data_IF_344855434563
#
_entry.id   IF_344855434563
#
_cell.length_a   1.000
_cell.length_b   1.000
_cell.length_c   1.000
_cell.angle_alpha   90.00
_cell.angle_beta   90.00
_cell.angle_gamma   90.00
#
_symmetry.space_group_name_H-M   'P 1'
#
loop_
_entity.id
_entity.type
_entity.pdbx_description
1 polymer ?
#
# COMPACT_ATOMS: atom_id res chain seq x y z
N UNK A 1 -16.67 5.73 2.55
CA UNK A 1 -15.24 6.03 2.38
C UNK A 1 -14.58 6.47 3.36
N UNK A 2 -14.82 7.53 4.56
CA UNK A 2 -14.63 7.40 5.47
C UNK A 2 -14.74 7.26 6.43
N UNK A 3 -13.56 6.70 7.40
CA UNK A 3 -14.35 5.66 8.56
C UNK A 3 -13.44 4.68 8.65
N UNK A 4 -13.92 3.69 9.44
CA UNK A 4 -13.48 2.33 10.32
C UNK A 4 -13.23 1.17 9.35
N UNK A 5 -12.24 0.87 8.36
CA UNK A 5 -12.12 -0.04 7.42
C UNK A 5 -10.56 -0.26 7.36
N UNK A 6 -10.06 -1.22 6.77
CA UNK A 6 -8.70 -1.77 6.48
C UNK A 6 -7.65 -1.61 7.58
N UNK A 7 -6.68 -0.82 7.75
CA UNK A 7 -5.71 -1.30 8.81
C UNK A 7 -6.66 -0.59 10.21
N UNK A 8 -7.43 0.10 10.01
CA UNK A 8 -8.00 0.39 11.42
C UNK A 8 -8.47 -1.01 11.80
N UNK A 9 -9.68 -1.45 10.95
CA UNK A 9 -9.72 -2.48 11.49
C UNK A 9 -8.89 -3.78 12.24
N UNK A 10 -7.64 -3.70 11.65
CA UNK A 10 -6.89 -4.81 11.68
C UNK A 10 -6.17 -4.25 12.99
N UNK A 11 -5.64 -3.24 13.13
CA UNK A 11 -5.21 -2.63 14.28
C UNK A 11 -5.86 -2.77 15.61
N UNK A 12 -7.37 -2.69 15.75
CA UNK A 12 -8.32 -2.33 16.56
C UNK A 12 -9.06 -4.06 16.93
N UNK A 13 -9.08 -4.65 16.25
CA UNK A 13 -9.08 -6.57 15.94
C UNK A 13 -8.16 -7.09 16.12
N UNK A 14 -7.08 -7.19 16.59
CA UNK A 14 -5.67 -7.90 16.19
C UNK A 14 -6.13 -9.50 15.81
N UNK A 15 -6.93 -9.96 16.65
CA UNK A 15 -7.69 -11.31 16.10
C UNK A 15 -7.82 -11.44 14.69
N UNK A 16 -7.95 -10.91 14.01
CA UNK A 16 -8.59 -10.84 12.65
C UNK A 16 -7.58 -10.82 11.80
N UNK A 17 -6.44 -10.24 12.39
CA UNK A 17 -5.62 -9.09 11.48
C UNK A 17 -4.32 -10.54 11.76
N UNK A 18 -4.15 -11.00 12.97
CA UNK A 18 -3.00 -12.07 13.39
C UNK A 18 -3.92 -13.46 12.52
N UNK A 19 -4.87 -14.04 12.48
CA UNK A 19 -5.61 -15.00 11.72
C UNK A 19 -5.28 -14.99 9.88
N UNK A 20 -5.31 -13.28 9.62
CA UNK A 20 -4.62 -13.21 8.14
C UNK A 20 -3.34 -13.65 8.00
N UNK A 21 -2.76 -12.69 9.14
CA UNK A 21 -1.20 -12.93 8.72
C UNK A 21 -0.39 -14.03 9.27
N UNK A 22 -1.01 -15.16 10.01
CA UNK A 22 -0.93 -16.80 10.07
C UNK A 22 -1.01 -17.53 8.38
N UNK A 23 -1.82 -16.79 7.31
CA UNK A 23 -2.59 -17.93 6.70
C UNK A 23 -1.06 -17.54 5.90
N UNK A 24 -0.73 -16.25 5.82
CA UNK A 24 0.22 -15.34 4.42
C UNK A 24 0.76 -15.96 4.95
N UNK A 25 1.76 -15.92 5.91
CA UNK A 25 3.14 -16.35 6.56
C UNK A 25 3.53 -18.35 6.38
N UNK A 26 2.09 -18.97 6.25
CA UNK A 26 1.85 -20.58 6.14
C UNK A 26 2.25 -20.60 4.74
N UNK A 27 1.56 -19.92 4.04
CA UNK A 27 1.51 -19.79 2.47
C UNK A 27 3.08 -19.40 1.71
N UNK A 28 3.87 -18.45 2.47
CA UNK A 28 5.00 -18.16 2.04
C UNK A 28 6.24 -19.20 1.43
N UNK A 29 5.72 -20.25 2.12
CA UNK A 29 6.96 -21.20 1.44
C UNK A 29 6.62 -21.67 0.16
N UNK A 30 5.69 -21.50 -0.64
CA UNK A 30 5.30 -22.00 -1.57
C UNK A 30 5.38 -20.91 -3.00
N UNK A 31 6.35 -19.72 -2.70
CA UNK A 31 6.46 -18.73 -3.54
C UNK A 31 6.65 -17.60 -3.08
N UNK A 32 7.55 -16.52 -3.31
CA UNK A 32 7.35 -15.04 -3.36
C UNK A 32 6.38 -14.74 -2.41
N UNK A 33 6.24 -14.20 -1.49
CA UNK A 33 5.05 -13.16 -0.72
C UNK A 33 5.70 -12.26 -0.84
N UNK A 34 4.32 -10.55 -1.48
CA UNK A 34 4.48 -9.33 0.16
C UNK A 34 3.44 -9.53 0.27
N UNK A 35 3.45 -8.73 1.68
CA UNK A 35 2.47 -8.73 2.31
C UNK A 35 2.01 -6.96 2.29
N UNK A 36 0.79 -6.44 1.71
CA UNK A 36 0.69 -5.01 1.38
C UNK A 36 -0.43 -4.88 3.03
N UNK A 37 -0.37 -3.80 3.45
CA UNK A 37 -1.22 -2.87 4.43
C UNK A 37 -1.79 -1.81 4.03
N UNK A 38 -3.01 -1.58 3.92
CA UNK A 38 -4.00 -0.87 3.03
C UNK A 38 -4.40 0.35 3.97
N UNK A 39 -4.50 2.27 3.66
CA UNK A 39 -5.17 2.68 4.59
C UNK A 39 -4.17 3.19 5.41
N UNK A 40 -3.00 3.29 5.28
CA UNK A 40 -1.98 4.00 6.27
C UNK A 40 -2.26 4.97 5.96
N UNK A 41 -1.96 5.99 7.04
CA UNK A 41 -1.97 7.36 7.10
C UNK A 41 -0.68 8.13 8.23
N UNK A 42 -0.52 7.35 8.66
CA UNK A 42 1.05 7.43 10.11
C UNK A 42 2.06 6.34 10.19
N UNK A 43 2.96 6.66 10.25
CA UNK A 43 4.49 6.06 10.98
C UNK A 43 3.83 4.99 11.87
N UNK A 44 3.03 5.24 13.21
CA UNK A 44 3.09 4.26 13.88
C UNK A 44 1.63 2.90 13.48
N UNK A 45 1.26 3.37 12.88
CA UNK A 45 0.26 2.37 12.41
C UNK A 45 0.93 0.95 11.30
N UNK A 46 2.11 1.46 10.57
CA UNK A 46 2.92 0.82 10.22
C UNK A 46 3.73 -0.15 11.22
N UNK A 47 4.47 0.97 11.85
CA UNK A 47 5.18 -0.38 13.03
C UNK A 47 3.88 -1.35 14.09
N UNK A 48 2.75 -0.64 14.32
CA UNK A 48 2.32 -1.18 15.28
C UNK A 48 2.03 -2.94 14.44
N UNK A 49 1.59 -2.86 12.50
CA UNK A 49 1.36 -3.89 11.44
C UNK A 49 2.36 -4.83 11.77
N UNK A 50 3.84 -4.08 11.75
CA UNK A 50 4.92 -5.06 11.92
C UNK A 50 5.18 -5.68 13.00
N UNK A 51 4.87 -5.14 14.19
CA UNK A 51 5.39 -5.97 15.07
C UNK A 51 4.25 -7.43 15.52
N UNK A 52 2.79 -6.57 14.53
CA UNK A 52 1.92 -7.75 14.66
C UNK A 52 2.22 -9.15 14.01
N UNK A 53 2.99 -8.52 12.62
CA UNK A 53 3.82 -9.67 11.82
C UNK A 53 5.08 -10.37 12.51
N UNK A 54 5.58 -9.22 13.41
CA UNK A 54 6.85 -10.19 13.91
C UNK A 54 6.36 -11.12 14.96
N UNK A 55 5.60 -10.63 15.73
CA UNK A 55 4.54 -11.39 17.16
C UNK A 55 4.00 -13.15 16.08
N UNK A 56 3.78 -13.03 15.25
CA UNK A 56 2.78 -13.78 14.30
C UNK A 56 3.99 -14.86 13.84
N UNK A 57 4.57 -14.68 12.93
CA UNK A 57 5.87 -14.82 12.82
C UNK A 57 6.53 -16.27 13.96
N UNK A 58 7.13 -15.40 15.00
CA UNK A 58 7.73 -15.95 15.97
C UNK A 58 6.58 -17.40 17.11
N UNK A 59 5.53 -16.82 16.92
CA UNK A 59 4.03 -17.73 17.15
C UNK A 59 4.09 -18.78 16.44
N UNK A 60 4.47 -19.10 14.89
CA UNK A 60 4.83 -20.32 13.73
C UNK A 60 6.01 -20.57 14.27
N UNK A 61 6.75 -20.10 14.65
CA UNK A 61 8.25 -20.40 14.49
C UNK A 61 8.22 -21.53 16.10
N UNK A 62 7.61 -21.10 17.20
CA UNK A 62 7.54 -21.97 18.25
C UNK A 62 6.54 -23.12 17.91
N UNK A 63 5.48 -22.95 17.31
CA UNK A 63 4.57 -24.39 16.31
C UNK A 63 5.75 -25.52 15.84
N UNK A 64 6.61 -25.21 15.75
CA UNK A 64 7.32 -25.97 14.23
C UNK A 64 6.48 -25.88 13.06
N UNK A 65 6.50 -24.64 12.75
CA UNK A 65 5.55 -24.74 11.53
C UNK A 65 6.61 -23.34 10.21
N UNK A 66 7.10 -23.78 9.67
CA UNK A 66 7.87 -23.33 8.66
C UNK A 66 7.49 -22.51 7.67
N UNK A 67 8.11 -21.15 7.85
CA UNK A 67 8.00 -19.69 7.00
C UNK A 67 9.06 -19.18 6.50
N UNK A 68 8.52 -18.76 5.12
CA UNK A 68 9.65 -17.87 4.69
C UNK A 68 10.47 -16.56 5.31
N UNK A 69 11.80 -16.19 5.18
CA UNK A 69 12.18 -15.58 6.02
C UNK A 69 12.08 -13.98 5.05
N UNK A 70 12.20 -14.58 3.60
CA UNK A 70 11.83 -13.07 2.60
C UNK A 70 10.50 -12.37 1.83
N UNK A 71 9.77 -13.12 2.98
CA UNK A 71 8.08 -11.93 2.70
C UNK A 71 8.85 -10.32 2.96
N UNK A 72 8.26 -9.61 1.93
CA UNK A 72 8.23 -8.46 1.39
C UNK A 72 7.10 -8.22 2.07
N UNK A 73 7.48 -6.86 2.89
CA UNK A 73 6.32 -6.00 3.50
C UNK A 73 6.17 -4.99 3.54
N UNK A 74 5.10 -4.56 2.59
CA UNK A 74 4.56 -2.86 2.32
C UNK A 74 3.64 -2.15 2.59
N UNK A 75 3.08 -1.11 2.28
CA UNK A 75 2.10 -0.32 2.26
C UNK A 75 1.53 0.40 1.09
N UNK A 76 0.05 0.19 1.39
CA UNK A 76 -0.47 1.05 -0.16
C UNK A 76 -0.68 2.75 0.39
N UNK A 77 0.12 3.44 -0.64
CA UNK A 77 0.12 4.86 -0.60
C UNK A 77 -1.34 5.25 -1.80
N UNK A 78 -2.11 5.43 -0.44
CA UNK A 78 -3.55 5.84 -0.93
C UNK A 78 -4.31 6.64 -0.18
N UNK A 79 -3.61 7.37 0.87
CA UNK A 79 -4.26 8.94 1.78
C UNK A 79 -2.88 9.86 0.90
N UNK A 80 -3.83 11.24 0.87
CA UNK A 80 -2.22 11.94 0.92
C UNK A 80 -1.20 12.22 2.19
N UNK A 81 -2.20 11.83 3.58
CA UNK A 81 -1.09 11.72 4.49
C UNK A 81 0.18 10.30 4.54
N UNK A 82 -0.73 9.23 3.77
CA UNK A 82 0.76 8.50 3.23
C UNK A 82 1.33 9.00 2.24
N UNK A 83 1.48 9.13 1.49
CA UNK A 83 2.17 9.90 0.52
C UNK A 83 3.10 11.16 1.10
N UNK A 84 2.28 12.24 1.71
CA UNK A 84 3.13 13.73 2.18
C UNK A 84 4.71 12.98 3.24
N UNK A 85 4.29 11.88 4.02
CA UNK A 85 5.37 11.21 4.27
C UNK A 85 5.84 10.18 4.10
N UNK A 86 5.65 10.27 2.95
CA UNK A 86 6.37 8.66 2.34
C UNK A 86 7.71 8.75 2.60
N UNK A 87 8.75 10.00 2.90
CA UNK A 87 9.89 9.75 2.72
C UNK A 87 10.29 8.99 4.23
N UNK A 88 9.93 9.10 5.47
CA UNK A 88 9.45 8.21 7.23
C UNK A 88 9.05 6.75 6.31
N UNK A 89 7.93 6.23 5.73
CA UNK A 89 7.52 5.37 5.71
C UNK A 89 8.15 4.66 4.75
N UNK A 90 8.57 4.69 3.93
CA UNK A 90 9.64 3.96 3.17
C UNK A 90 11.01 4.04 4.02
N UNK A 91 11.36 4.38 5.40
CA UNK A 91 12.66 3.02 5.96
C UNK A 91 11.96 2.38 6.81
N UNK A 92 10.83 1.90 6.64
CA UNK A 92 10.25 0.30 7.55
C UNK A 92 9.62 -0.42 6.28
N UNK A 93 9.46 -0.12 4.81
CA UNK A 93 8.95 -1.23 4.57
C UNK A 93 9.73 -1.63 3.35
N UNK A 94 9.17 -2.88 2.81
CA UNK A 94 10.28 -3.38 1.47
C UNK A 94 9.66 -2.24 0.28
N UNK A 95 8.31 -2.29 0.68
CA UNK A 95 7.38 -1.78 -0.80
C UNK A 95 6.54 -0.74 -0.75
N UNK A 96 6.27 0.00 -1.93
CA UNK A 96 4.93 0.83 -2.06
C UNK A 96 3.50 0.35 -3.33
N UNK A 97 2.64 0.29 -2.78
CA UNK A 97 1.80 0.25 -3.96
C UNK A 97 0.90 1.13 -3.81
N UNK A 98 0.72 2.29 -5.05
CA UNK A 98 -0.29 3.63 -4.88
C UNK A 98 -1.44 2.82 -5.47
N UNK A 99 -2.60 3.45 -4.53
CA UNK A 99 -3.68 3.06 -4.65
C UNK A 99 -4.57 4.21 -5.56
N UNK A 100 -4.67 4.67 -6.82
CA UNK A 100 -4.57 5.15 -7.28
C UNK A 100 -6.01 6.06 -7.35
N UNK A 101 -7.27 5.06 -6.53
CA UNK A 101 -8.75 5.15 -6.89
C UNK A 101 -8.62 6.02 -5.31
N UNK A 102 -8.66 5.95 -4.48
CA UNK A 102 -8.74 6.09 -3.21
C UNK A 102 -7.45 7.60 -2.92
N UNK A 103 -6.17 7.43 -3.65
CA UNK A 103 -5.76 8.88 -3.45
C UNK A 103 -6.55 9.77 -4.33
N UNK A 104 -6.77 9.62 -5.32
CA UNK A 104 -7.81 10.13 -6.33
C UNK A 104 -9.08 10.54 -5.18
N UNK A 105 -9.76 9.71 -4.95
CA UNK A 105 -11.27 10.45 -3.83
C UNK A 105 -10.66 11.21 -2.76
N UNK A 106 -9.31 10.97 -1.97
CA UNK A 106 -9.32 11.95 -0.62
C UNK A 106 -8.58 13.03 -0.95
N UNK A 107 -7.86 13.34 -2.17
CA UNK A 107 -7.17 14.39 -2.45
C UNK A 107 -7.73 15.37 -3.13
N UNK A 108 -8.96 15.07 -3.78
CA UNK A 108 -9.73 16.08 -4.52
C UNK A 108 -11.26 15.46 -3.88
N UNK A 109 -11.46 15.46 -2.68
CA UNK A 109 -12.17 15.30 -1.90
C UNK A 109 -13.69 14.70 -2.51
N UNK A 110 -13.71 13.91 -3.64
CA UNK A 110 -14.78 12.97 -4.56
C UNK A 110 -14.81 11.80 -4.20
N UNK A 111 -16.11 11.29 -3.77
CA UNK A 111 -16.76 10.18 -3.49
C UNK A 111 -16.67 9.81 -4.90
N UNK A 112 -15.68 8.77 -5.36
CA UNK A 112 -15.69 7.89 -7.18
C UNK A 112 -17.45 7.06 -7.06
N UNK A 113 -17.92 6.85 -6.27
CA UNK A 113 -19.61 6.18 -5.99
C UNK A 113 -20.76 6.97 -6.10
N UNK A 114 -20.60 8.01 -6.27
CA UNK A 114 -21.10 9.53 -6.43
C UNK A 114 -21.28 9.74 -8.17
N UNK A 115 -22.36 9.47 -8.65
CA UNK A 115 -22.07 9.46 -10.29
C UNK A 115 -22.42 11.43 -10.50
N UNK A 116 -23.10 11.99 -9.44
CA UNK A 116 -23.39 13.45 -9.22
C UNK A 116 -22.46 14.65 -9.55
N UNK A 117 -21.36 13.62 -9.19
CA UNK A 117 -19.64 14.44 -8.57
C UNK A 117 -18.43 14.10 -9.64
N UNK A 118 -18.09 13.01 -10.89
CA UNK A 118 -18.12 12.38 -11.20
C UNK A 118 -17.22 13.55 -11.75
N UNK A 119 -17.43 14.34 -12.87
CA UNK A 119 -16.71 15.30 -13.48
C UNK A 119 -15.66 16.47 -12.56
N UNK A 120 -15.89 16.14 -11.02
CA UNK A 120 -14.43 16.51 -10.71
C UNK A 120 -13.50 15.56 -9.94
N UNK A 121 -13.73 14.26 -10.35
CA UNK A 121 -12.83 12.99 -9.89
C UNK A 121 -12.11 12.99 -11.18
N UNK A 122 -11.40 14.17 -11.39
CA UNK A 122 -9.79 14.07 -12.43
C UNK A 122 -9.02 13.65 -12.01
N UNK A 123 -8.71 11.92 -12.45
CA UNK A 123 -7.66 11.07 -11.93
C UNK A 123 -6.42 11.90 -12.93
N UNK A 124 -6.03 12.19 -13.82
CA UNK A 124 -5.06 12.78 -14.46
C UNK A 124 -4.63 14.35 -13.47
N UNK A 125 -5.15 14.65 -12.29
CA UNK A 125 -4.85 15.75 -11.94
C UNK A 125 -3.50 15.91 -11.18
N UNK A 126 -3.31 16.71 -11.62
CA UNK A 126 -1.58 17.60 -11.21
C UNK A 126 -1.24 17.11 -9.61
N UNK A 127 -2.13 16.89 -8.58
CA UNK A 127 -1.64 17.36 -7.65
C UNK A 127 -1.78 15.44 -7.28
N UNK A 128 -2.63 15.15 -8.07
CA UNK A 128 -2.33 13.04 -8.08
C UNK A 128 -1.32 12.89 -8.30
N UNK A 129 -0.77 13.27 -9.73
CA UNK A 129 0.71 12.86 -10.45
C UNK A 129 1.81 13.48 -9.58
N UNK A 130 2.24 14.35 -8.36
CA UNK A 130 3.11 15.04 -7.80
C UNK A 130 2.89 13.84 -6.44
N UNK A 131 1.67 13.78 -6.15
CA UNK A 131 1.72 12.95 -5.03
C UNK A 131 2.61 11.71 -5.31
N UNK A 132 2.22 10.96 -6.43
CA UNK A 132 3.03 9.77 -7.46
C UNK A 132 3.86 9.50 -7.11
N UNK A 133 4.71 10.88 -7.79
CA UNK A 133 6.10 11.21 -8.01
C UNK A 133 7.31 11.44 -7.03
N UNK A 134 6.71 11.99 -5.79
CA UNK A 134 7.16 12.37 -4.81
C UNK A 134 7.34 10.83 -3.79
N UNK A 135 6.41 10.04 -4.11
CA UNK A 135 6.74 8.75 -3.51
C UNK A 135 7.50 7.98 -4.05
N UNK A 136 7.46 7.74 -5.28
CA UNK A 136 8.61 7.12 -5.73
C UNK A 136 9.74 7.60 -5.41
N UNK A 137 10.13 8.93 -5.54
CA UNK A 137 11.66 9.17 -5.41
C UNK A 137 11.68 9.00 -3.43
N UNK A 138 10.73 8.97 -2.84
CA UNK A 138 10.65 8.72 -1.39
C UNK A 138 11.29 7.39 -1.29
N UNK A 139 10.41 6.35 -2.04
CA UNK A 139 10.58 4.87 -1.77
C UNK A 139 11.89 4.73 -2.56
N UNK A 140 12.46 5.11 -3.52
CA UNK A 140 14.10 4.65 -4.15
C UNK A 140 15.17 5.48 -3.25
N UNK A 141 15.29 6.36 -2.63
CA UNK A 141 15.99 6.95 -1.97
C UNK A 141 16.23 6.65 -0.75
N UNK A 142 15.05 5.39 -0.46
CA UNK A 142 15.28 4.79 0.87
C UNK A 142 15.81 2.93 0.51
N UNK A 143 15.54 2.76 -0.63
CA UNK A 143 15.99 1.25 -0.95
C UNK A 143 14.57 0.24 -0.89
N UNK A 144 13.26 0.99 -1.21
CA UNK A 144 11.78 0.57 -1.56
C UNK A 144 11.63 0.68 -2.98
N UNK A 145 10.78 -0.44 -3.02
CA UNK A 145 10.63 -0.27 -4.99
C UNK A 145 8.98 0.33 -4.79
N UNK A 146 8.42 0.45 -5.92
CA UNK A 146 7.29 1.32 -5.78
C UNK A 146 6.30 0.99 -7.12
N UNK A 147 5.12 0.25 -6.94
CA UNK A 147 4.05 0.10 -8.05
C UNK A 147 3.21 0.69 -8.02
N UNK A 148 2.19 0.78 -9.15
CA UNK A 148 0.96 1.66 -9.06
C UNK A 148 -0.04 0.06 -9.29
N UNK A 149 -1.16 0.35 -8.54
CA UNK A 149 -2.58 -0.30 -8.50
C UNK A 149 -4.07 0.57 -8.92
N UNK A 150 -4.55 -0.12 -9.25
CA UNK A 150 -5.77 0.67 -9.44
C UNK A 150 -5.95 0.84 -10.95
N UNK A 151 -6.69 1.94 -11.26
CA UNK A 151 -7.08 2.43 -12.66
C UNK A 151 -6.48 2.88 -13.59
N UNK A 152 -5.39 3.92 -12.79
CA UNK A 152 -4.22 4.39 -13.52
C UNK A 152 -3.50 3.39 -14.09
N UNK A 153 -3.30 2.49 -13.51
CA UNK A 153 -2.30 1.40 -14.23
C UNK A 153 -2.50 0.90 -15.43
N UNK A 154 -3.79 0.91 -15.56
CA UNK A 154 -4.11 0.53 -17.24
C UNK A 154 -3.96 1.98 -18.01
N UNK A 155 -3.91 3.31 -18.05
CA UNK A 155 -3.82 4.12 -18.56
C UNK A 155 -2.51 4.60 -19.64
N UNK A 156 -2.81 3.76 -20.74
CA UNK A 156 -1.67 3.92 -21.22
C UNK A 156 -0.86 5.33 -21.94
N UNK A 157 -2.28 6.68 -21.60
CA UNK A 157 -1.53 7.78 -21.84
C UNK A 157 -0.59 7.93 -20.71
N UNK A 158 -0.59 7.94 -19.45
CA UNK A 158 0.45 7.95 -18.50
C UNK A 158 1.41 6.53 -18.63
N UNK A 159 1.44 5.96 -18.64
CA UNK A 159 2.62 5.01 -19.05
C UNK A 159 4.29 5.75 -18.76
N UNK A 160 4.29 6.48 -19.84
CA UNK A 160 5.35 7.07 -20.20
C UNK A 160 5.88 7.81 -18.88
N UNK A 161 5.05 8.47 -18.41
CA UNK A 161 5.00 9.70 -17.12
C UNK A 161 5.31 8.97 -16.17
N UNK A 162 4.73 7.37 -15.72
CA UNK A 162 4.76 6.91 -14.81
C UNK A 162 6.75 6.00 -14.88
N UNK A 163 7.16 5.73 -15.96
CA UNK A 163 8.44 5.06 -16.64
C UNK A 163 8.92 6.60 -16.10
N UNK A 164 8.95 7.46 -16.30
CA UNK A 164 9.82 8.72 -15.97
C UNK A 164 9.89 8.94 -14.21
N UNK A 165 8.66 8.66 -13.90
CA UNK A 165 9.06 8.71 -12.55
C UNK A 165 9.53 7.86 -11.53
N UNK A 166 9.91 6.84 -12.15
CA UNK A 166 10.43 5.35 -11.77
C UNK A 166 9.78 4.60 -11.54
N UNK A 167 8.37 4.50 -11.78
CA UNK A 167 7.32 3.24 -11.29
C UNK A 167 7.79 1.95 -11.47
N UNK A 168 8.30 0.82 -10.68
CA UNK A 168 8.60 0.15 -10.98
C UNK A 168 7.33 -1.26 -11.86
N UNK A 169 6.37 -1.10 -11.42
CA UNK A 169 5.47 -2.11 -11.43
C UNK A 169 3.98 -1.58 -11.62
N UNK A 170 3.08 -1.89 -12.78
CA UNK A 170 2.13 -1.24 -13.08
C UNK A 170 0.74 -2.53 -12.59
N UNK A 171 0.15 -2.83 -11.80
CA UNK A 171 -0.43 -3.93 -11.80
C UNK A 171 -2.17 -3.60 -12.55
N UNK A 172 -2.11 -4.18 -13.63
CA UNK A 172 -3.54 -4.20 -14.70
C UNK A 172 -4.11 -5.49 -14.54
N UNK A 173 -5.63 -5.08 -15.02
CA UNK A 173 -6.74 -6.37 -14.95
C UNK A 173 -6.91 -6.63 -16.44
N UNK A 174 -6.89 -7.75 -16.51
CA UNK A 174 -6.87 -8.50 -17.65
C UNK A 174 -7.85 -7.84 -18.57
#
# INVERSE_FOLDING_TARGET
ALGYRAIRICLTRPEIFKTQLRALYRASVYGNLGIMFPMITSVSEVEKALTMCGEVKAELKEQGITVSDSVELGIMIETPAAAIISDKLAKLVDFFSVGTNDLTQYTLACDRQNPDIEQFCDTHHEAILRLIEMSAENAHKNGAWIGICGELAADTTLTETFLRMGIDELSVSP
#
